data_IF_725293392369
#
_entry.id   IF_725293392369
#
_cell.length_a   1.000
_cell.length_b   1.000
_cell.length_c   1.000
_cell.angle_alpha   90.00
_cell.angle_beta   90.00
_cell.angle_gamma   90.00
#
_symmetry.space_group_name_H-M   'P 1'
#
loop_
_entity.id
_entity.type
_entity.pdbx_description
1 polymer ?
#
# COMPACT_ATOMS: atom_id res chain seq x y z
N UNK A 1 -35.84 36.57 -11.14
CA UNK A 1 -35.01 37.54 -11.20
C UNK A 1 -33.53 37.05 -12.19
N UNK A 2 -33.19 37.92 -13.11
CA UNK A 2 -32.25 37.66 -14.00
C UNK A 2 -30.97 37.25 -13.06
N UNK A 3 -30.29 36.15 -13.52
CA UNK A 3 -29.19 35.37 -13.56
C UNK A 3 -29.00 34.49 -12.38
N UNK A 4 -30.00 32.92 -12.23
CA UNK A 4 -29.64 32.03 -12.04
C UNK A 4 -28.92 31.07 -12.35
N UNK A 5 -28.04 30.71 -11.34
CA UNK A 5 -26.58 29.99 -11.80
C UNK A 5 -27.23 28.71 -12.52
N UNK A 6 -26.66 28.34 -13.82
CA UNK A 6 -26.82 26.91 -14.29
C UNK A 6 -25.82 26.54 -14.32
N UNK A 7 -25.69 24.81 -14.36
CA UNK A 7 -24.69 24.19 -14.61
C UNK A 7 -25.27 23.40 -16.00
N UNK A 8 -24.20 23.41 -16.70
CA UNK A 8 -24.81 22.15 -18.25
C UNK A 8 -23.92 21.06 -18.07
N UNK A 9 -24.30 20.05 -18.26
CA UNK A 9 -23.56 18.66 -18.62
C UNK A 9 -23.18 18.52 -19.80
N UNK A 10 -22.16 18.14 -20.35
CA UNK A 10 -21.87 17.40 -21.72
C UNK A 10 -21.33 16.46 -22.09
N UNK A 11 -21.98 14.98 -21.93
CA UNK A 11 -21.67 14.10 -22.03
C UNK A 11 -21.18 13.54 -23.09
N UNK A 12 -20.95 14.16 -24.25
CA UNK A 12 -19.85 13.78 -25.29
C UNK A 12 -18.50 14.44 -25.05
N UNK A 13 -18.38 15.16 -23.76
CA UNK A 13 -16.66 15.74 -23.37
C UNK A 13 -16.47 14.47 -22.25
N UNK A 14 -15.92 13.46 -22.59
CA UNK A 14 -15.02 12.80 -21.82
C UNK A 14 -13.75 13.15 -20.91
N UNK A 15 -12.99 12.68 -20.07
CA UNK A 15 -12.10 12.78 -19.34
C UNK A 15 -11.54 11.52 -18.58
N UNK A 16 -10.53 11.73 -17.58
CA UNK A 16 -10.00 10.23 -17.22
C UNK A 16 -10.92 9.32 -16.58
N UNK A 17 -11.27 8.10 -17.04
CA UNK A 17 -11.67 6.99 -16.11
C UNK A 17 -11.46 7.04 -14.69
N UNK A 18 -12.60 6.69 -13.76
CA UNK A 18 -12.54 6.91 -12.57
C UNK A 18 -11.79 5.37 -12.22
N UNK A 19 -11.14 5.03 -11.71
CA UNK A 19 -10.70 3.70 -10.76
C UNK A 19 -11.77 3.32 -9.60
N UNK A 20 -11.82 4.00 -8.37
CA UNK A 20 -12.75 3.73 -8.19
C UNK A 20 -12.45 4.67 -6.73
N UNK A 21 -12.95 4.53 -5.65
CA UNK A 21 -13.11 5.16 -3.87
C UNK A 21 -12.51 3.74 -3.32
N UNK A 22 -11.92 4.45 -1.87
CA UNK A 22 -11.60 3.61 -0.80
C UNK A 22 -11.03 3.62 0.87
N UNK A 23 -10.76 3.09 1.48
CA UNK A 23 -9.71 3.24 2.34
C UNK A 23 -8.45 2.39 2.71
N UNK A 24 -7.44 2.93 3.41
CA UNK A 24 -6.96 2.11 4.36
C UNK A 24 -6.53 0.82 5.06
N UNK A 25 -6.73 -0.71 4.57
CA UNK A 25 -6.63 -1.27 5.65
C UNK A 25 -5.07 -1.56 6.73
N UNK A 26 -5.24 -0.45 7.86
CA UNK A 26 -3.90 -1.24 8.48
C UNK A 26 -4.22 -1.98 9.67
N UNK A 27 -2.96 -1.84 9.96
CA UNK A 27 -2.73 -3.20 11.19
C UNK A 27 -4.00 -2.59 12.30
N UNK A 28 -3.94 -1.34 13.35
CA UNK A 28 -4.79 -0.46 14.07
C UNK A 28 -6.06 -0.93 13.86
N UNK A 29 -6.62 -0.56 12.54
CA UNK A 29 -8.08 -0.19 11.74
C UNK A 29 -8.79 -1.82 11.69
N UNK A 30 -7.69 -2.95 11.51
CA UNK A 30 -7.90 -3.96 11.81
C UNK A 30 -8.04 -4.48 13.44
N UNK A 31 -6.91 -4.18 13.92
CA UNK A 31 -7.42 -4.46 15.47
C UNK A 31 -8.77 -3.83 16.29
N UNK A 32 -8.80 -2.32 15.98
CA UNK A 32 -10.24 -1.55 16.23
C UNK A 32 -11.30 -2.37 15.67
N UNK A 33 -11.27 -2.94 14.21
CA UNK A 33 -12.60 -4.09 13.73
C UNK A 33 -12.65 -5.22 14.64
N UNK A 34 -11.39 -6.12 14.38
CA UNK A 34 -11.71 -7.13 15.46
C UNK A 34 -12.31 -6.73 16.50
N UNK A 35 -11.99 -6.03 17.61
CA UNK A 35 -12.74 -5.88 19.31
C UNK A 35 -13.85 -5.56 18.90
N UNK A 36 -14.86 -5.38 18.08
CA UNK A 36 -15.98 -4.76 17.70
C UNK A 36 -17.16 -6.20 17.87
N UNK A 37 -18.28 -6.16 18.47
CA UNK A 37 -18.78 -7.51 18.38
C UNK A 37 -19.43 -7.60 16.63
N UNK A 38 -19.63 -8.90 16.19
CA UNK A 38 -20.03 -9.39 15.50
C UNK A 38 -21.16 -8.44 14.24
N UNK A 39 -22.13 -7.89 15.36
CA UNK A 39 -23.04 -7.25 14.66
C UNK A 39 -21.99 -5.72 13.89
N UNK A 40 -21.36 -5.26 14.96
CA UNK A 40 -20.83 -3.97 14.39
C UNK A 40 -19.67 -3.86 13.60
N UNK A 41 -19.56 -5.16 13.40
CA UNK A 41 -18.25 -5.91 12.44
C UNK A 41 -19.06 -6.06 11.54
N UNK A 42 -20.46 -6.66 10.76
CA UNK A 42 -21.41 -6.31 9.44
C UNK A 42 -21.77 -5.14 8.93
N UNK A 43 -22.21 -4.24 9.90
CA UNK A 43 -22.27 -3.05 9.96
C UNK A 43 -21.48 -2.08 9.29
N UNK A 44 -19.99 -1.76 9.96
CA UNK A 44 -18.76 -1.55 9.59
C UNK A 44 -18.67 -1.37 8.09
N UNK A 45 -18.24 -3.11 8.00
CA UNK A 45 -17.47 -3.36 6.41
C UNK A 45 -19.10 -2.63 5.38
N UNK A 46 -20.63 -3.28 5.63
CA UNK A 46 -21.66 -3.10 4.86
C UNK A 46 -21.36 -1.48 4.46
N UNK A 47 -21.54 -0.70 5.28
CA UNK A 47 -21.55 0.76 5.45
C UNK A 47 -20.24 1.07 4.34
N UNK A 48 -19.18 0.92 4.18
CA UNK A 48 -18.39 0.93 3.76
C UNK A 48 -17.98 0.19 1.91
N UNK A 49 -18.76 -0.94 2.31
CA UNK A 49 -18.16 -1.47 1.11
C UNK A 49 -18.96 -1.99 0.03
N UNK A 50 -20.64 -2.61 0.74
CA UNK A 50 -21.82 -2.55 0.09
C UNK A 50 -22.03 -1.76 -0.79
N UNK A 51 -21.99 -2.21 -2.57
CA UNK A 51 -22.57 -1.31 -3.23
C UNK A 51 -24.54 -1.09 -3.52
N UNK A 52 -24.66 -1.67 -2.55
CA UNK A 52 -26.27 -1.69 -2.67
C UNK A 52 -26.77 -0.56 -1.15
N UNK A 53 -25.60 -0.89 -0.57
CA UNK A 53 -26.59 -0.67 1.36
C UNK A 53 -25.16 0.62 2.09
N UNK A 54 -23.97 0.88 1.25
CA UNK A 54 -23.25 1.16 1.36
C UNK A 54 -22.22 2.61 0.51
N UNK A 55 -21.23 2.98 1.10
CA UNK A 55 -20.43 3.68 0.04
C UNK A 55 -19.70 3.23 -1.37
N UNK A 56 -20.18 1.74 -1.39
CA UNK A 56 -19.86 0.84 -2.55
C UNK A 56 -18.01 1.17 -2.72
N UNK A 57 -16.93 1.33 -1.90
CA UNK A 57 -15.74 1.02 -1.94
C UNK A 57 -15.00 -0.03 -2.67
N UNK A 58 -14.38 0.02 -3.64
CA UNK A 58 -14.00 -0.58 -4.92
C UNK A 58 -12.16 -1.00 -4.61
N UNK A 59 -11.24 0.12 -3.74
CA UNK A 59 -10.42 0.32 -3.35
C UNK A 59 -9.57 0.22 -2.23
N UNK A 60 -8.65 -0.40 -2.08
CA UNK A 60 -8.19 -0.46 -0.29
C UNK A 60 -6.34 -0.37 -0.35
N UNK A 61 -6.20 0.42 0.30
CA UNK A 61 -4.22 0.60 0.12
C UNK A 61 -3.79 -0.31 1.60
N UNK A 62 -2.39 -0.98 1.49
CA UNK A 62 -1.86 -1.62 2.85
C UNK A 62 -0.71 -0.85 2.29
N UNK A 63 -0.20 -1.45 4.17
CA UNK A 63 1.69 -1.22 4.43
C UNK A 63 2.40 -2.39 4.14
N UNK A 64 3.36 -2.39 3.48
CA UNK A 64 4.46 -3.32 3.56
C UNK A 64 5.59 -3.01 4.81
N UNK A 65 5.27 -4.49 5.63
CA UNK A 65 5.86 -3.99 6.55
C UNK A 65 5.03 -3.46 7.97
N UNK A 66 5.30 -2.75 9.03
CA UNK A 66 4.62 -1.54 9.73
C UNK A 66 4.27 -0.69 9.45
N UNK A 67 4.17 0.68 9.77
CA UNK A 67 3.62 1.91 9.72
C UNK A 67 3.19 2.36 10.85
N UNK A 68 3.20 3.96 11.03
CA UNK A 68 2.75 4.66 12.25
C UNK A 68 1.15 4.29 12.79
N UNK A 69 0.27 3.61 11.94
CA UNK A 69 -0.68 2.55 12.32
C UNK A 69 -0.97 1.37 12.69
N UNK A 70 0.57 0.93 13.29
CA UNK A 70 1.33 -0.46 13.66
C UNK A 70 1.14 -0.72 14.85
N UNK A 71 0.60 -1.67 15.58
CA UNK A 71 1.42 -1.91 17.45
C UNK A 71 3.26 -1.75 17.57
N UNK A 72 3.79 -1.28 17.01
CA UNK A 72 4.80 -1.56 16.93
C UNK A 72 5.74 -1.84 15.45
N UNK A 73 7.36 -1.90 15.36
CA UNK A 73 8.25 -1.33 14.23
C UNK A 73 8.40 -3.15 13.87
N UNK A 74 8.15 -3.35 12.58
CA UNK A 74 8.03 -5.06 12.45
C UNK A 74 8.54 -5.03 10.75
N UNK A 75 9.19 -6.13 10.27
CA UNK A 75 9.47 -6.35 8.31
C UNK A 75 8.86 -7.92 8.78
N UNK A 76 8.07 -8.15 7.39
CA UNK A 76 8.26 -9.58 7.16
C UNK A 76 9.14 -10.16 6.96
N UNK A 77 10.71 -9.79 7.31
CA UNK A 77 12.11 -10.40 7.03
C UNK A 77 12.89 -9.36 8.10
N UNK A 78 13.27 -9.67 9.39
CA UNK A 78 14.02 -9.26 10.27
C UNK A 78 15.44 -9.69 10.44
N UNK A 79 15.73 -10.72 9.90
CA UNK A 79 17.08 -11.34 9.60
C UNK A 79 17.95 -10.66 8.30
N UNK A 80 19.11 -10.50 8.61
CA UNK A 80 20.43 -9.79 7.75
C UNK A 80 20.55 -11.17 6.67
N UNK A 81 19.53 -11.46 6.01
CA UNK A 81 19.47 -12.70 4.91
C UNK A 81 19.13 -11.65 3.51
N UNK A 82 19.95 -11.85 2.37
CA UNK A 82 19.95 -11.27 1.12
C UNK A 82 18.69 -12.53 0.40
N UNK A 83 18.91 -13.64 1.06
CA UNK A 83 18.10 -14.63 -0.16
C UNK A 83 16.48 -14.90 0.71
N UNK A 84 16.46 -13.43 1.61
CA UNK A 84 15.16 -13.60 2.30
C UNK A 84 14.57 -14.92 3.12
N UNK A 85 15.49 -15.64 3.16
CA UNK A 85 14.89 -17.23 3.81
C UNK A 85 13.94 -18.08 4.66
N UNK A 86 13.46 -16.03 5.58
CA UNK A 86 12.48 -16.42 6.58
C UNK A 86 11.44 -15.32 6.15
N UNK A 87 11.32 -14.67 4.92
CA UNK A 87 10.26 -13.97 4.85
C UNK A 87 8.81 -14.38 4.90
N UNK A 88 7.79 -13.55 6.09
CA UNK A 88 6.96 -13.77 6.27
C UNK A 88 5.76 -13.09 6.32
N UNK A 89 4.60 -13.34 5.70
CA UNK A 89 3.29 -12.54 5.54
C UNK A 89 2.07 -13.06 6.90
N UNK A 90 3.06 -13.79 7.85
CA UNK A 90 2.46 -14.55 8.92
C UNK A 90 1.39 -13.45 9.68
N UNK A 91 2.01 -12.33 9.78
CA UNK A 91 1.53 -10.92 10.49
C UNK A 91 0.51 -10.35 9.88
N UNK A 92 0.07 -10.43 8.26
CA UNK A 92 -0.94 -9.44 7.30
C UNK A 92 -2.10 -10.96 7.89
N UNK A 93 -1.73 -12.16 7.86
CA UNK A 93 -2.74 -13.58 8.26
C UNK A 93 -3.64 -12.80 9.76
N UNK A 94 -3.08 -12.15 10.90
CA UNK A 94 -3.63 -12.23 12.21
C UNK A 94 -4.64 -10.86 12.07
N UNK A 95 -3.82 -9.86 11.09
CA UNK A 95 -4.02 -8.39 11.04
C UNK A 95 -4.98 -8.01 9.85
N UNK A 96 -4.46 -7.80 8.81
CA UNK A 96 -5.01 -7.07 7.46
C UNK A 96 -6.04 -7.86 6.75
N UNK A 97 -5.38 -8.85 6.40
CA UNK A 97 -6.29 -10.01 5.35
C UNK A 97 -7.67 -10.16 5.94
N UNK A 98 -7.90 -10.89 7.03
CA UNK A 98 -9.29 -11.08 7.61
C UNK A 98 -10.38 -9.64 7.23
N UNK A 99 -9.65 -8.76 7.00
CA UNK A 99 -10.61 -7.78 7.32
C UNK A 99 -10.57 -7.55 5.72
N UNK A 100 -10.13 -7.08 4.85
CA UNK A 100 -9.79 -7.17 3.52
C UNK A 100 -10.77 -8.58 2.62
N UNK A 101 -10.78 -9.96 3.47
CA UNK A 101 -11.73 -10.74 2.86
C UNK A 101 -13.10 -10.07 3.40
N UNK A 102 -12.98 -9.96 4.40
CA UNK A 102 -14.65 -9.03 5.02
C UNK A 102 -15.58 -8.12 3.85
N UNK A 103 -14.41 -7.09 3.61
CA UNK A 103 -14.66 -6.30 2.44
C UNK A 103 -14.51 -7.18 0.91
N UNK A 104 -13.95 -7.64 0.49
CA UNK A 104 -14.26 -8.05 -0.78
C UNK A 104 -15.67 -9.04 -0.65
N UNK A 105 -16.25 -10.03 0.08
CA UNK A 105 -17.37 -10.63 0.69
C UNK A 105 -18.36 -9.49 0.24
N UNK A 106 -18.32 -8.26 1.44
CA UNK A 106 -18.96 -6.98 1.22
C UNK A 106 -19.87 -6.39 -0.19
N UNK A 107 -18.59 -6.24 -0.85
CA UNK A 107 -18.26 -5.47 -1.64
C UNK A 107 -19.28 -6.40 -3.08
N UNK A 108 -19.09 -7.71 -3.04
CA UNK A 108 -19.37 -8.80 -3.49
C UNK A 108 -18.35 -9.09 -5.42
N UNK A 109 -17.11 -8.45 -4.79
CA UNK A 109 -15.92 -8.28 -5.86
C UNK A 109 -14.60 -8.23 -5.55
N UNK A 110 -13.78 -8.64 -5.73
CA UNK A 110 -12.27 -8.20 -5.17
C UNK A 110 -12.19 -6.19 -5.29
N UNK A 111 -11.53 -6.11 -4.01
CA UNK A 111 -11.20 -5.21 -4.18
C UNK A 111 -9.38 -4.89 -4.44
N UNK A 112 -9.49 -3.79 -5.31
CA UNK A 112 -7.94 -3.03 -6.04
C UNK A 112 -7.18 -2.79 -4.74
N UNK A 113 -6.15 -3.62 -4.45
CA UNK A 113 -5.50 -3.52 -3.26
C UNK A 113 -3.75 -2.61 -3.75
N UNK A 114 -3.60 -1.65 -3.09
CA UNK A 114 -2.37 -1.35 -3.17
C UNK A 114 -1.47 -0.97 -2.28
N UNK A 115 -0.30 -1.74 -2.59
CA UNK A 115 0.57 -2.17 -1.55
C UNK A 115 1.88 -0.97 -1.27
N UNK A 116 2.40 -0.30 0.26
CA UNK A 116 2.99 0.82 0.35
C UNK A 116 4.02 0.37 1.04
N UNK A 117 5.28 0.31 1.11
CA UNK A 117 5.97 0.69 2.04
C UNK A 117 6.47 1.80 2.70
N UNK A 118 6.48 1.64 4.64
CA UNK A 118 6.93 2.93 4.70
C UNK A 118 8.07 3.25 5.47
N UNK A 119 8.88 1.62 5.40
CA UNK A 119 10.12 1.42 5.51
C UNK A 119 10.71 0.12 4.96
N UNK A 120 12.21 -0.41 4.44
CA UNK A 120 12.56 -1.54 4.11
C UNK A 120 13.23 -1.51 5.99
N UNK A 121 13.07 -2.66 6.01
CA UNK A 121 13.92 -3.55 7.46
C UNK A 121 15.03 -2.80 7.65
N UNK A 122 14.87 -2.43 9.34
CA UNK A 122 16.69 -1.85 9.69
C UNK A 122 18.02 -2.35 9.40
N UNK A 123 18.05 -3.15 9.16
CA UNK A 123 18.88 -3.80 8.50
C UNK A 123 19.57 -3.46 6.72
N UNK A 124 18.45 -3.19 6.25
CA UNK A 124 18.97 -2.31 4.93
C UNK A 124 18.78 -0.94 4.72
N UNK A 125 18.99 -0.28 6.14
CA UNK A 125 18.80 1.24 5.91
C UNK A 125 20.17 1.59 6.40
N UNK A 126 20.40 2.68 6.00
CA UNK A 126 22.21 3.45 5.98
C UNK A 126 22.02 3.93 7.66
N UNK A 127 21.17 4.11 8.28
CA UNK A 127 20.56 4.27 9.70
C UNK A 127 20.43 3.11 10.41
N UNK A 128 20.25 2.17 10.35
CA UNK A 128 20.03 0.99 10.93
C UNK A 128 18.87 0.83 11.74
N UNK A 129 18.14 1.77 11.27
CA UNK A 129 16.65 1.73 12.00
C UNK A 129 15.36 2.19 11.02
N UNK A 130 14.38 1.39 11.18
CA UNK A 130 12.66 2.03 10.25
C UNK A 130 12.23 3.14 10.72
N UNK A 131 12.68 3.97 11.73
CA UNK A 131 12.49 5.60 12.01
C UNK A 131 13.62 6.36 11.76
N UNK A 132 12.94 7.37 11.92
CA UNK A 132 14.05 8.81 12.14
C UNK A 132 14.81 9.00 11.33
N UNK A 133 14.20 8.52 9.67
CA UNK A 133 15.15 8.63 8.55
C UNK A 133 15.65 7.54 7.90
N UNK A 134 17.16 8.13 7.30
CA UNK A 134 17.77 6.48 6.43
C UNK A 134 17.47 6.95 5.67
N UNK A 135 18.44 6.36 4.78
CA UNK A 135 17.92 5.90 3.13
C UNK A 135 18.32 4.44 2.54
N UNK A 136 17.24 3.85 2.15
CA UNK A 136 17.91 2.00 1.57
C UNK A 136 19.24 2.35 1.35
N UNK A 137 20.31 0.80 1.70
CA UNK A 137 21.36 0.89 1.60
C UNK A 137 21.80 0.70 -0.04
N UNK A 138 22.53 1.14 -0.86
CA UNK A 138 22.79 1.44 -1.95
C UNK A 138 23.50 -0.10 -2.33
N UNK A 139 23.47 -1.11 -1.56
CA UNK A 139 24.26 -2.39 -1.53
C UNK A 139 23.69 -3.05 -1.48
N UNK A 140 21.89 -2.82 -1.10
CA UNK A 140 20.61 -3.59 -0.89
C UNK A 140 19.34 -3.52 -2.51
N UNK A 141 19.88 -2.77 -3.00
CA UNK A 141 18.60 -2.49 -4.13
C UNK A 141 18.38 -3.87 -4.67
N UNK A 142 18.81 -4.27 -5.17
CA UNK A 142 18.67 -5.73 -5.56
C UNK A 142 17.68 -6.50 -4.42
N UNK A 143 17.79 -6.73 -3.29
CA UNK A 143 17.17 -7.33 -2.28
C UNK A 143 16.17 -6.78 -2.00
N UNK A 144 15.81 -5.39 -1.87
CA UNK A 144 14.83 -4.65 -1.95
C UNK A 144 13.70 -5.09 -2.76
N UNK A 145 14.17 -5.09 -4.15
CA UNK A 145 13.90 -5.06 -5.22
C UNK A 145 12.69 -6.97 -5.23
N UNK A 146 13.60 -7.35 -4.73
CA UNK A 146 13.21 -9.08 -4.49
C UNK A 146 12.12 -9.17 -3.32
N UNK A 147 12.47 -8.01 -2.14
CA UNK A 147 11.10 -7.85 -1.00
C UNK A 147 9.81 -7.52 -1.67
N UNK A 148 10.14 -6.69 -2.50
CA UNK A 148 8.56 -6.34 -3.63
C UNK A 148 8.31 -7.71 -3.82
N UNK A 149 9.17 -8.22 -4.83
CA UNK A 149 8.46 -9.53 -5.88
C UNK A 149 7.64 -10.55 -4.88
N UNK A 150 8.46 -11.34 -3.99
CA UNK A 150 7.86 -11.93 -2.69
C UNK A 150 6.90 -11.19 -2.37
N UNK A 151 6.69 -10.26 -1.32
CA UNK A 151 5.94 -9.77 -1.23
C UNK A 151 4.43 -9.62 -2.00
N UNK A 152 4.56 -9.42 -3.58
CA UNK A 152 3.14 -9.66 -4.35
C UNK A 152 3.20 -10.71 -4.79
N UNK A 153 4.31 -12.18 -4.76
CA UNK A 153 4.14 -13.32 -4.81
C UNK A 153 3.18 -13.96 -3.51
N UNK A 154 3.94 -13.86 -2.16
CA UNK A 154 3.11 -14.50 -1.43
C UNK A 154 1.33 -13.85 -1.23
N UNK A 155 1.48 -12.66 -1.08
CA UNK A 155 -0.11 -12.16 -1.28
C UNK A 155 -0.70 -12.72 -2.71
N UNK A 156 -0.40 -12.88 -3.43
CA UNK A 156 -0.84 -13.76 -4.60
C UNK A 156 -1.21 -15.31 -4.02
N UNK A 157 -0.65 -15.58 -3.61
CA UNK A 157 -0.64 -17.04 -3.08
C UNK A 157 -1.54 -17.11 -2.33
N UNK A 158 -1.64 -16.06 -1.00
CA UNK A 158 -2.83 -15.91 0.07
C UNK A 158 -4.43 -15.77 -0.60
N UNK A 159 -4.27 -15.34 -1.98
CA UNK A 159 -5.26 -15.09 -2.72
C UNK A 159 -5.80 -13.62 -2.13
N UNK A 160 -5.15 -13.16 -2.12
CA UNK A 160 -5.15 -11.32 -2.40
C UNK A 160 -4.07 -10.48 -3.16
N UNK A 161 -4.17 -10.41 -4.40
CA UNK A 161 -3.33 -10.37 -5.66
C UNK A 161 -3.54 -8.85 -5.34
N UNK A 162 -2.47 -8.40 -5.16
CA UNK A 162 -2.11 -6.26 -5.87
C UNK A 162 -2.62 -6.15 -6.79
N UNK A 163 -3.19 -5.00 -7.02
CA UNK A 163 -3.11 -4.01 -8.27
C UNK A 163 -2.37 -3.54 -8.37
N UNK A 164 -1.47 -2.97 -7.57
CA UNK A 164 -0.88 -2.27 -7.43
C UNK A 164 0.15 -1.54 -6.12
N UNK A 165 1.40 -1.07 -6.56
CA UNK A 165 2.12 -1.07 -5.59
C UNK A 165 3.13 0.68 -5.65
N UNK A 166 3.07 1.41 -4.49
CA UNK A 166 4.20 2.55 -4.48
C UNK A 166 5.74 1.95 -4.06
N UNK A 167 6.72 2.67 -4.98
CA UNK A 167 7.83 2.68 -4.37
C UNK A 167 8.29 2.75 -2.80
N UNK A 168 7.52 3.88 -2.78
CA UNK A 168 7.87 4.35 -1.24
C UNK A 168 6.80 5.32 -0.49
N UNK A 169 6.48 5.02 0.68
CA UNK A 169 5.18 6.22 1.08
C UNK A 169 5.81 7.71 1.58
N UNK A 170 5.75 8.40 1.24
CA UNK A 170 6.39 9.91 1.76
C UNK A 170 7.74 9.75 1.39
N UNK A 171 8.36 9.90 0.27
CA UNK A 171 9.78 9.70 0.02
C UNK A 171 10.76 10.47 0.89
N UNK A 172 10.37 11.56 0.58
CA UNK A 172 11.09 12.90 1.03
C UNK A 172 10.50 13.21 2.92
N UNK A 173 9.74 12.65 3.45
CA UNK A 173 9.48 12.98 4.65
C UNK A 173 10.47 12.25 5.75
N UNK A 174 10.85 13.01 6.72
CA UNK A 174 11.99 12.60 7.82
C UNK A 174 10.63 12.78 9.14
N UNK A 175 10.16 11.56 9.86
CA UNK A 175 9.43 11.09 10.65
C UNK A 175 9.85 10.44 11.88
N UNK A 176 9.07 10.73 13.13
CA UNK A 176 9.60 9.59 14.05
C UNK A 176 8.75 8.15 14.22
N UNK A 177 8.28 8.16 13.28
CA UNK A 177 7.62 6.56 12.79
C UNK A 177 8.75 5.94 11.68
N UNK A 178 7.77 5.29 11.02
CA UNK A 178 8.82 4.33 10.39
C UNK A 178 8.74 4.91 8.69
N UNK A 179 10.26 5.75 8.26
CA UNK A 179 10.19 6.06 7.16
C UNK A 179 11.17 5.67 6.18
N UNK A 180 11.55 6.26 4.74
CA UNK A 180 12.55 5.97 4.25
C UNK A 180 12.77 6.96 3.14
N UNK A 181 14.36 7.70 3.12
CA UNK A 181 14.43 8.83 2.05
C UNK A 181 14.82 8.74 1.07
N UNK A 182 14.00 8.67 -0.40
CA UNK A 182 14.24 8.58 -1.90
C UNK A 182 14.50 9.78 -2.29
N UNK A 183 15.52 10.34 -3.28
CA UNK A 183 15.44 11.82 -4.19
C UNK A 183 14.41 11.24 -5.10
N UNK A 184 14.09 12.15 -5.90
CA UNK A 184 13.41 11.50 -7.22
C UNK A 184 14.49 10.96 -8.13
N UNK A 185 15.56 11.15 -8.25
CA UNK A 185 16.48 10.57 -9.10
C UNK A 185 17.31 9.02 -8.41
N UNK A 186 16.94 9.24 -7.01
CA UNK A 186 17.20 7.90 -6.42
C UNK A 186 15.98 6.86 -6.68
N UNK A 187 14.88 7.20 -6.29
CA UNK A 187 13.24 6.33 -6.74
C UNK A 187 13.54 6.33 -8.68
N UNK A 188 13.78 7.25 -9.24
CA UNK A 188 14.38 7.01 -10.30
C UNK A 188 14.94 5.27 -11.20
N UNK A 189 16.44 5.66 -10.32
CA UNK A 189 17.03 4.65 -10.67
C UNK A 189 17.02 3.74 -10.01
N UNK A 190 16.36 3.32 -8.79
CA UNK A 190 15.58 1.79 -8.32
C UNK A 190 14.44 1.49 -8.95
N UNK A 191 14.11 2.37 -9.30
CA UNK A 191 12.47 1.89 -10.42
C UNK A 191 13.05 1.15 -11.62
N UNK A 192 14.47 2.49 -12.50
CA UNK A 192 14.76 1.77 -14.00
C UNK A 192 15.94 0.11 -13.64
N UNK A 193 16.27 0.32 -12.75
CA UNK A 193 17.55 -0.78 -12.16
C UNK A 193 17.39 -1.65 -11.75
N UNK A 194 16.03 -1.90 -10.70
CA UNK A 194 15.92 -2.93 -9.62
C UNK A 194 14.66 -3.27 -9.65
N UNK A 195 14.20 -2.44 -9.05
CA UNK A 195 12.32 -2.59 -9.08
C UNK A 195 11.67 -3.02 -9.88
N UNK A 196 11.27 -2.05 -11.11
CA UNK A 196 10.81 -2.00 -12.52
C UNK A 196 11.19 -3.51 -13.32
N UNK A 197 12.53 -4.64 -13.81
CA UNK A 197 12.73 -5.23 -13.86
C UNK A 197 12.55 -6.49 -13.08
N UNK A 198 12.46 -6.29 -12.49
CA UNK A 198 12.21 -7.46 -11.21
C UNK A 198 10.78 -7.78 -11.04
N UNK A 199 9.92 -6.61 -10.81
CA UNK A 199 8.51 -7.10 -11.27
C UNK A 199 8.23 -6.89 -12.30
N UNK A 200 7.76 -6.73 -13.09
CA UNK A 200 7.88 -6.76 -14.73
C UNK A 200 8.08 -8.49 -15.17
N UNK A 201 8.86 -9.07 -14.51
CA UNK A 201 9.54 -10.39 -14.60
C UNK A 201 8.73 -11.17 -13.73
N UNK A 202 8.09 -10.94 -12.27
CA UNK A 202 8.20 -12.28 -11.56
C UNK A 202 6.78 -11.76 -11.20
N UNK A 203 5.97 -10.67 -11.33
CA UNK A 203 5.13 -10.42 -11.46
C UNK A 203 4.33 -9.12 -11.88
N UNK A 204 4.12 -9.33 -13.34
CA UNK A 204 4.05 -8.61 -14.60
C UNK A 204 2.53 -7.94 -14.78
N UNK A 205 1.52 -8.28 -13.88
CA UNK A 205 0.35 -7.90 -13.57
C UNK A 205 -0.31 -6.37 -12.37
N UNK A 206 1.20 -6.31 -11.47
CA UNK A 206 0.87 -5.26 -10.62
C UNK A 206 1.85 -3.92 -11.01
N UNK A 207 0.77 -2.93 -10.95
CA UNK A 207 1.45 -1.68 -11.49
C UNK A 207 2.10 -1.25 -10.34
N UNK A 208 3.06 -0.50 -10.97
CA UNK A 208 4.01 0.33 -9.70
C UNK A 208 3.65 1.70 -10.39
N UNK A 209 3.40 2.67 -8.96
CA UNK A 209 3.10 3.95 -9.07
C UNK A 209 4.14 4.84 -7.93
N UNK A 210 4.61 5.89 -8.71
CA UNK A 210 5.82 6.47 -7.67
C UNK A 210 5.13 7.93 -7.24
N UNK A 211 6.18 8.47 -6.87
CA UNK A 211 6.18 9.46 -5.79
C UNK A 211 5.68 9.20 -4.04
N UNK A 212 4.10 9.13 -4.12
CA UNK A 212 2.92 8.48 -3.03
C UNK A 212 3.60 9.66 -2.10
N UNK A 213 3.32 11.21 -2.39
CA UNK A 213 3.30 12.31 -1.41
C UNK A 213 2.44 13.60 -1.60
N UNK A 214 2.47 14.13 -1.07
CA UNK A 214 1.85 15.43 -1.47
C UNK A 214 1.79 16.38 -3.20
N UNK A 215 1.35 16.88 -3.58
CA UNK A 215 1.78 17.26 -4.81
C UNK A 215 2.02 18.26 -4.71
N UNK A 216 2.20 19.11 -3.83
CA UNK A 216 3.27 20.67 -3.95
C UNK A 216 4.67 20.14 -4.75
N UNK A 217 5.25 19.15 -4.41
CA UNK A 217 6.53 18.30 -4.94
C UNK A 217 6.42 18.26 -6.46
N UNK A 218 5.80 17.69 -6.58
CA UNK A 218 5.05 17.17 -8.04
C UNK A 218 4.96 18.24 -9.39
N UNK A 219 4.44 19.65 -8.43
CA UNK A 219 4.94 20.80 -9.49
C UNK A 219 5.96 21.50 -9.53
N UNK A 220 6.77 21.06 -8.97
CA UNK A 220 8.20 22.12 -8.49
C UNK A 220 9.03 21.82 -9.80
#
# INVERSE_FOLDING_TARGET
>A
PEGEASLAVEPGVTYQTFLGFGGSFTESASDLFMSLGPTNQERVVEACFSPERGLGYQMGRIHINSCDFSEGNWSCHDDEDPALSSFSITRYWRSVLPLVRRAERAARARVRLIASPWSPPAWMKTNGRMTSGGKLRPDLHECWADFFVRFAQEMHIAGFPLWAMTVQNEPLAKTGWENCLFTAEEERDFIRDFLGPALALAAPGVKLLAWDHNRDGLLA
#
